data_IF_759332997690
#
_entry.id   IF_759332997690
#
_cell.length_a   1.000
_cell.length_b   1.000
_cell.length_c   1.000
_cell.angle_alpha   90.00
_cell.angle_beta   90.00
_cell.angle_gamma   90.00
#
_symmetry.space_group_name_H-M   'P 1'
#
loop_
_entity.id
_entity.type
_entity.pdbx_description
1 polymer ?
#
# COMPACT_ATOMS: atom_id res chain seq x y z
N UNK A 1 32.27 3.75 -0.44
CA UNK A 1 31.45 3.06 -1.02
C UNK A 1 30.14 4.07 -0.76
N UNK A 2 29.26 4.50 -1.47
CA UNK A 2 27.80 5.17 -0.89
C UNK A 2 26.30 4.41 -0.42
N UNK A 3 26.86 4.99 0.67
CA UNK A 3 25.12 4.16 1.15
C UNK A 3 23.98 4.79 0.79
N UNK A 4 23.50 4.56 -0.23
CA UNK A 4 21.85 4.45 -0.74
C UNK A 4 21.09 5.10 0.42
N UNK A 5 21.00 6.34 0.85
CA UNK A 5 19.86 6.59 1.99
C UNK A 5 18.47 6.51 1.10
N UNK A 6 17.62 5.07 1.49
CA UNK A 6 16.69 5.26 1.25
C UNK A 6 15.37 6.45 1.60
N UNK A 7 15.30 7.86 0.90
CA UNK A 7 14.37 8.40 1.00
C UNK A 7 12.69 8.37 0.70
N UNK A 8 12.34 7.18 0.51
CA UNK A 8 10.81 6.43 0.01
C UNK A 8 10.14 6.65 1.47
N UNK A 9 9.20 7.60 1.65
CA UNK A 9 8.81 7.67 2.79
C UNK A 9 7.50 6.73 3.28
N UNK A 10 7.39 5.97 4.33
CA UNK A 10 6.44 5.21 4.58
C UNK A 10 5.12 5.67 4.86
N UNK A 11 4.08 4.55 4.12
CA UNK A 11 2.63 5.36 4.22
C UNK A 11 2.31 5.77 5.45
N UNK A 12 3.50 5.59 6.90
CA UNK A 12 2.61 6.42 8.10
C UNK A 12 3.27 7.68 8.21
N UNK A 13 4.52 8.01 7.18
CA UNK A 13 4.83 9.05 7.94
C UNK A 13 4.58 10.06 6.36
N UNK A 14 3.51 9.60 6.01
CA UNK A 14 2.48 10.23 4.30
C UNK A 14 1.36 10.70 5.65
N UNK A 15 0.66 9.32 6.29
CA UNK A 15 -0.45 9.78 7.45
C UNK A 15 -0.45 10.70 7.68
N UNK A 16 0.66 10.59 8.42
CA UNK A 16 1.26 11.69 9.90
C UNK A 16 0.99 13.33 8.74
N UNK A 17 1.56 13.35 7.76
CA UNK A 17 1.74 14.26 7.15
C UNK A 17 0.43 15.55 6.45
N UNK A 18 -0.66 13.98 5.92
CA UNK A 18 -2.38 14.63 5.74
C UNK A 18 -2.75 14.87 7.17
N UNK A 19 -2.49 14.52 8.47
CA UNK A 19 -2.95 14.74 9.62
C UNK A 19 -2.94 16.42 9.83
N UNK A 20 -1.61 16.37 9.53
CA UNK A 20 -0.82 17.92 9.98
C UNK A 20 -1.47 18.73 9.47
N UNK A 21 -1.56 18.32 7.79
CA UNK A 21 -1.79 19.13 7.17
C UNK A 21 -3.67 19.98 7.27
N UNK A 22 -4.11 19.06 8.10
CA UNK A 22 -5.53 18.78 7.96
C UNK A 22 -5.87 19.78 9.13
N UNK A 23 -4.77 19.59 10.71
CA UNK A 23 -4.98 20.19 11.50
C UNK A 23 -4.43 21.75 11.65
N UNK A 24 -3.65 21.95 10.45
CA UNK A 24 -3.00 23.61 10.16
C UNK A 24 -3.89 23.82 9.13
N UNK A 25 -5.50 23.56 8.68
CA UNK A 25 -6.56 24.09 7.80
C UNK A 25 -5.57 24.09 6.22
N UNK A 26 -4.88 23.37 5.82
CA UNK A 26 -4.07 23.48 4.57
C UNK A 26 -4.93 22.79 3.45
N UNK A 27 -6.03 23.72 3.29
CA UNK A 27 -6.93 22.86 2.44
C UNK A 27 -6.59 22.92 0.70
N UNK A 28 -5.69 23.92 0.46
CA UNK A 28 -4.98 23.46 -0.71
C UNK A 28 -4.02 22.26 -0.90
N UNK A 29 -3.14 21.76 0.22
CA UNK A 29 -2.37 21.35 0.28
C UNK A 29 -2.94 19.58 0.06
N UNK A 30 -4.29 19.81 0.82
CA UNK A 30 -4.96 17.95 1.44
C UNK A 30 -5.78 17.86 -0.39
N UNK A 31 -5.92 19.03 -0.98
CA UNK A 31 -6.65 19.04 -2.34
C UNK A 31 -5.82 18.06 -3.54
N UNK A 32 -4.12 18.46 -3.37
CA UNK A 32 -3.50 17.46 -4.28
C UNK A 32 -2.83 16.53 -3.51
N UNK A 33 -3.06 16.14 -2.27
CA UNK A 33 -2.88 14.55 -1.59
C UNK A 33 -4.34 14.31 -1.74
N UNK A 34 -5.36 14.66 -2.49
CA UNK A 34 -6.66 13.74 -2.65
C UNK A 34 -6.81 12.90 -3.18
N UNK A 35 -6.25 12.78 -4.93
CA UNK A 35 -6.18 11.86 -5.80
C UNK A 35 -5.17 10.85 -5.53
N UNK A 36 -4.01 11.29 -5.06
CA UNK A 36 -3.28 9.77 -4.61
C UNK A 36 -3.51 8.80 -3.81
N UNK A 37 -4.55 9.79 -2.38
CA UNK A 37 -4.91 8.65 -1.65
C UNK A 37 -6.55 7.82 -2.48
N UNK A 38 -6.81 8.65 -3.48
CA UNK A 38 -8.04 7.76 -3.98
C UNK A 38 -7.44 6.72 -4.51
N UNK A 39 -6.10 6.99 -5.71
CA UNK A 39 -5.50 5.82 -6.26
C UNK A 39 -4.92 4.94 -5.41
N UNK A 40 -4.66 5.19 -4.03
CA UNK A 40 -3.65 4.28 -3.32
C UNK A 40 -4.47 3.03 -2.91
N UNK A 41 -6.04 4.15 -2.46
CA UNK A 41 -7.38 2.93 -1.31
C UNK A 41 -8.05 2.02 -2.62
N UNK A 42 -8.13 2.99 -3.86
CA UNK A 42 -8.51 2.26 -4.76
C UNK A 42 -7.82 0.60 -5.09
N UNK A 43 -6.22 0.54 -5.36
CA UNK A 43 -5.43 -0.04 -5.62
C UNK A 43 -5.26 -1.09 -4.48
N UNK A 44 -5.90 -0.61 -3.10
CA UNK A 44 -5.93 -1.53 -1.90
C UNK A 44 -7.31 -2.34 -1.67
N UNK A 45 -7.95 -2.17 -2.45
CA UNK A 45 -9.38 -2.59 -2.69
C UNK A 45 -9.18 -3.72 -3.54
N UNK A 46 -8.42 -3.25 -4.70
CA UNK A 46 -8.75 -4.43 -5.99
C UNK A 46 -7.37 -5.49 -5.03
N UNK A 47 -6.19 -5.18 -4.31
CA UNK A 47 -5.56 -6.13 -3.97
C UNK A 47 -6.42 -6.95 -3.01
N UNK A 48 -7.16 -6.38 -2.19
CA UNK A 48 -8.12 -7.27 -1.20
C UNK A 48 -8.92 -8.04 -1.85
N UNK A 49 -9.55 -7.81 -2.89
CA UNK A 49 -10.45 -8.35 -4.22
C UNK A 49 -9.54 -9.70 -4.44
N UNK A 50 -8.52 -9.60 -5.37
CA UNK A 50 -7.38 -10.51 -5.53
C UNK A 50 -6.80 -11.37 -4.31
N UNK A 51 -6.43 -11.27 -3.30
CA UNK A 51 -5.66 -11.62 -2.21
C UNK A 51 -6.98 -13.25 -2.02
N UNK A 52 -8.04 -13.83 -1.77
CA UNK A 52 -8.47 -14.76 -2.11
C UNK A 52 -8.22 -15.78 -3.05
N UNK A 53 -8.09 -15.00 -4.00
CA UNK A 53 -7.73 -15.76 -5.29
C UNK A 53 -5.99 -16.60 -5.18
N UNK A 54 -5.51 -15.15 -4.85
CA UNK A 54 -3.56 -15.91 -4.49
C UNK A 54 -3.40 -16.67 -3.59
N UNK A 55 -4.37 -16.69 -3.07
CA UNK A 55 -4.34 -17.47 -1.81
C UNK A 55 -4.44 -19.22 -1.80
N UNK A 56 -5.38 -19.18 -2.73
CA UNK A 56 -6.28 -20.33 -2.73
C UNK A 56 -5.14 -21.36 -4.42
N UNK A 57 -4.37 -19.84 -5.03
CA UNK A 57 -2.99 -20.87 -5.90
C UNK A 57 -2.00 -21.09 -5.06
N UNK A 58 -1.67 -20.32 -3.55
CA UNK A 58 -0.92 -20.74 -3.07
C UNK A 58 -0.98 -22.14 -2.15
N UNK A 59 -2.04 -21.82 -1.82
CA UNK A 59 -2.60 -23.68 -1.25
C UNK A 59 -2.48 -25.21 -2.31
N UNK A 60 -3.17 -24.61 -2.77
CA UNK A 60 -2.91 -25.79 -4.30
C UNK A 60 -1.63 -26.12 -4.70
N UNK A 61 -0.78 -24.99 -4.73
CA UNK A 61 1.09 -25.16 -5.33
C UNK A 61 1.64 -25.69 -3.70
N UNK A 62 1.33 -25.40 -2.65
CA UNK A 62 1.59 -26.39 -1.60
C UNK A 62 1.31 -27.45 -1.75
N UNK A 63 0.12 -28.26 -1.92
CA UNK A 63 -0.89 -29.37 -1.74
C UNK A 63 0.21 -30.24 -2.98
N UNK A 64 0.06 -29.58 -3.76
CA UNK A 64 0.87 -30.04 -5.08
C UNK A 64 2.42 -30.67 -4.81
N UNK A 65 2.97 -29.52 -4.09
CA UNK A 65 4.39 -30.00 -3.78
C UNK A 65 4.53 -31.16 -2.68
N UNK A 66 3.50 -31.02 -2.12
CA UNK A 66 3.58 -32.80 -0.89
C UNK A 66 3.24 -33.73 -1.36
N UNK A 67 2.54 -33.81 -2.70
CA UNK A 67 2.10 -34.94 -3.58
C UNK A 67 3.26 -35.66 -4.11
N UNK A 68 3.84 -34.56 -4.36
CA UNK A 68 5.22 -35.97 -4.96
C UNK A 68 6.19 -35.60 -4.66
N UNK A 69 6.43 -35.62 -2.83
CA UNK A 69 7.69 -35.58 -2.13
C UNK A 69 7.25 -36.88 -1.09
#
# INVERSE_FOLDING_TARGET
MATTINLTPTWGDIGLLAYRLAVSNEEKALAHLRPDFARAFAMAEALKQLMPTLRMTSKASQAAFWLLN
#
